data_IF_455283705916
#
_entry.id   IF_455283705916
#
_cell.length_a   1.000
_cell.length_b   1.000
_cell.length_c   1.000
_cell.angle_alpha   90.00
_cell.angle_beta   90.00
_cell.angle_gamma   90.00
#
_symmetry.space_group_name_H-M   'P 1'
#
loop_
_entity.id
_entity.type
_entity.pdbx_description
1 polymer ?
#
# COMPACT_ATOMS: atom_id res chain seq x y z
N UNK A 1 -8.03 7.11 13.90
CA UNK A 1 -7.21 6.59 13.25
C UNK A 1 -5.66 6.93 12.96
N UNK A 2 -4.87 6.55 13.30
CA UNK A 2 -3.66 7.17 13.00
C UNK A 2 -3.69 6.73 10.84
N UNK A 3 -3.17 7.61 10.61
CA UNK A 3 -3.22 7.31 8.91
C UNK A 3 -1.62 7.84 8.85
N UNK A 4 -0.63 6.76 7.81
CA UNK A 4 0.44 6.85 7.23
C UNK A 4 0.82 6.62 6.25
N UNK A 5 0.74 7.77 5.28
CA UNK A 5 1.29 7.75 4.11
C UNK A 5 2.22 7.05 3.26
N UNK A 6 1.63 6.86 2.39
CA UNK A 6 2.44 5.85 1.31
C UNK A 6 3.20 6.25 -0.10
N UNK A 7 4.31 6.53 -0.05
CA UNK A 7 5.01 7.43 -1.34
C UNK A 7 5.55 6.40 -2.16
N UNK A 8 5.62 6.97 -3.73
CA UNK A 8 6.65 5.79 -4.91
C UNK A 8 8.27 6.84 -3.86
N UNK A 9 9.16 5.75 -3.82
CA UNK A 9 10.31 5.54 -3.18
C UNK A 9 11.21 6.11 -4.55
N UNK A 10 10.76 6.18 -5.86
CA UNK A 10 11.28 6.78 -6.90
C UNK A 10 11.11 8.11 -7.65
N UNK A 11 9.46 8.32 -7.48
CA UNK A 11 9.16 9.79 -7.48
C UNK A 11 8.14 10.96 -6.44
N UNK A 12 8.35 9.78 -5.22
CA UNK A 12 7.55 10.91 -4.14
C UNK A 12 6.54 11.44 -4.57
N UNK A 13 5.70 10.49 -5.44
CA UNK A 13 4.00 10.22 -5.59
C UNK A 13 3.33 9.67 -4.69
N UNK A 14 1.74 10.42 -4.44
CA UNK A 14 1.15 9.49 -3.36
C UNK A 14 0.73 8.27 -4.41
N UNK A 15 0.59 7.43 -3.32
CA UNK A 15 0.09 6.20 -3.51
C UNK A 15 -0.66 5.65 -2.87
N UNK A 16 -0.93 5.85 -1.21
CA UNK A 16 -1.92 5.75 -0.25
C UNK A 16 -1.75 5.97 0.98
N UNK A 17 -2.11 4.72 1.49
CA UNK A 17 -2.03 4.89 2.77
C UNK A 17 -1.53 3.52 3.58
N UNK A 18 -0.99 3.49 4.84
CA UNK A 18 -0.91 1.74 5.15
C UNK A 18 -1.32 2.03 6.58
N UNK A 19 -1.92 0.88 7.07
CA UNK A 19 -2.63 0.82 8.84
C UNK A 19 -2.29 -0.30 9.34
N UNK A 20 -2.10 -0.08 10.54
CA UNK A 20 -1.47 -1.01 11.42
C UNK A 20 -2.16 -1.48 12.71
N UNK A 21 -2.20 -2.67 13.37
CA UNK A 21 -3.36 -3.30 14.05
C UNK A 21 -4.93 -3.64 13.63
N UNK A 22 -5.13 -3.95 12.82
CA UNK A 22 -6.51 -4.07 11.91
C UNK A 22 -6.31 -5.47 12.16
N UNK A 23 -5.73 -6.90 12.84
CA UNK A 23 -5.60 -8.04 13.03
C UNK A 23 -6.14 -8.98 12.23
N UNK A 24 -5.38 -8.37 11.08
CA UNK A 24 -4.95 -9.48 9.85
C UNK A 24 -4.01 -10.52 10.58
N UNK A 25 -3.98 -11.83 9.96
CA UNK A 25 -3.33 -13.29 10.52
C UNK A 25 -1.83 -13.18 9.82
N UNK A 26 -1.28 -11.87 9.47
CA UNK A 26 0.33 -11.75 8.69
C UNK A 26 1.03 -11.82 9.61
N UNK A 27 1.75 -11.78 9.45
CA UNK A 27 3.33 -11.47 10.50
C UNK A 27 3.42 -9.43 10.91
N UNK A 28 3.22 -9.03 9.97
CA UNK A 28 3.22 -7.49 9.77
C UNK A 28 1.82 -6.87 10.05
N UNK A 29 0.64 -7.18 10.07
CA UNK A 29 -0.73 -6.40 10.17
C UNK A 29 -0.75 -5.56 9.51
N UNK A 30 -0.23 -5.50 8.52
CA UNK A 30 -0.12 -4.08 7.67
C UNK A 30 -1.14 -3.95 6.56
N UNK A 31 -1.86 -2.89 6.43
CA UNK A 31 -3.07 -2.98 5.21
C UNK A 31 -2.20 -2.12 4.40
N UNK A 32 -1.74 -2.23 3.69
CA UNK A 32 -1.50 -1.24 2.24
C UNK A 32 -2.60 -1.16 1.63
N UNK A 33 -3.50 0.50 1.76
CA UNK A 33 -4.45 0.72 0.77
C UNK A 33 -3.68 1.71 -0.30
N UNK A 34 -4.02 1.21 -2.01
CA UNK A 34 -3.03 1.90 -2.54
C UNK A 34 -4.38 2.20 -3.38
N UNK A 35 -4.42 3.59 -4.03
CA UNK A 35 -5.25 4.17 -4.94
C UNK A 35 -4.78 3.08 -6.62
N UNK A 36 -5.84 2.83 -6.97
CA UNK A 36 -5.55 1.87 -8.84
C UNK A 36 -4.95 3.27 -9.35
N UNK A 37 -5.64 4.43 -9.78
CA UNK A 37 -4.84 5.20 -10.33
C UNK A 37 -3.32 5.63 -10.47
N UNK A 38 -3.35 5.34 -8.81
CA UNK A 38 -1.61 5.43 -8.82
C UNK A 38 -0.80 4.45 -9.51
N UNK A 39 -1.08 3.35 -9.66
CA UNK A 39 -0.69 1.64 -10.29
C UNK A 39 -0.84 1.66 -11.22
N UNK A 40 -0.34 0.82 -12.20
CA UNK A 40 -0.26 0.38 -13.41
C UNK A 40 0.10 -1.31 -13.40
N UNK A 41 -0.21 -1.91 -13.79
CA UNK A 41 -0.50 -3.28 -13.27
C UNK A 41 0.85 -3.64 -14.30
N UNK A 42 1.42 -4.74 -14.23
CA UNK A 42 2.51 -5.78 -15.13
C UNK A 42 1.77 -7.00 -14.85
N UNK A 43 1.47 -8.03 -15.97
CA UNK A 43 0.62 -8.82 -15.57
C UNK A 43 1.99 -9.65 -16.01
N UNK A 44 1.59 -11.06 -14.72
CA UNK A 44 2.63 -12.35 -14.60
C UNK A 44 2.26 -13.40 -15.44
N UNK A 45 3.13 -14.15 -16.29
CA UNK A 45 2.90 -15.15 -17.34
C UNK A 45 2.35 -16.25 -16.85
N UNK A 46 2.61 -16.58 -15.31
CA UNK A 46 2.47 -17.81 -14.77
C UNK A 46 2.87 -19.36 -15.31
#
# INVERSE_FOLDING_TARGET
MRRVEVLCANCHSHLGHVFEGEGYGTPTDLRYCINSISMRLVPDEG
#
